data_IF_143235462535
#
_entry.id   IF_143235462535
#
_cell.length_a   1.000
_cell.length_b   1.000
_cell.length_c   1.000
_cell.angle_alpha   90.00
_cell.angle_beta   90.00
_cell.angle_gamma   90.00
#
_symmetry.space_group_name_H-M   'P 1'
#
loop_
_entity.id
_entity.type
_entity.pdbx_description
1 polymer ?
#
# COMPACT_ATOMS: atom_id res chain seq x y z
N UNK A 1 13.51 19.86 -12.13
CA UNK A 1 12.35 20.38 -11.48
C UNK A 1 12.38 21.26 -11.56
N UNK A 2 13.06 22.72 -11.51
CA UNK A 2 12.64 23.93 -11.59
C UNK A 2 11.56 24.52 -13.05
N UNK A 3 11.68 23.49 -13.97
CA UNK A 3 11.24 23.57 -15.17
C UNK A 3 9.63 23.91 -15.89
N UNK A 4 9.04 22.76 -14.20
CA UNK A 4 7.56 22.32 -14.18
C UNK A 4 7.50 23.35 -13.11
N UNK A 5 7.78 24.36 -12.35
CA UNK A 5 7.48 25.43 -11.85
C UNK A 5 7.16 26.69 -12.74
N UNK A 6 7.92 26.76 -13.11
CA UNK A 6 7.93 28.13 -14.49
C UNK A 6 6.81 27.75 -15.30
N UNK A 7 5.97 26.65 -15.52
CA UNK A 7 4.64 26.64 -16.15
C UNK A 7 3.67 26.25 -15.70
N UNK A 8 3.39 27.19 -14.30
CA UNK A 8 2.81 26.80 -13.71
C UNK A 8 1.93 25.53 -13.69
N UNK A 9 2.80 24.45 -13.20
CA UNK A 9 2.22 22.98 -13.40
C UNK A 9 2.09 22.92 -11.81
N UNK A 10 0.50 21.87 -11.18
CA UNK A 10 0.93 21.56 -9.84
C UNK A 10 1.43 20.13 -10.04
N UNK A 11 1.79 19.29 -8.96
CA UNK A 11 2.63 18.14 -8.90
C UNK A 11 1.99 17.14 -7.99
N UNK A 12 1.18 16.44 -7.99
CA UNK A 12 0.15 15.49 -7.27
C UNK A 12 0.58 14.03 -7.01
N UNK A 13 0.40 13.62 -5.88
CA UNK A 13 0.55 12.07 -6.04
C UNK A 13 -0.56 11.18 -5.85
N UNK A 14 -0.46 10.53 -7.04
CA UNK A 14 -1.61 9.86 -7.60
C UNK A 14 -1.40 8.13 -7.12
N UNK A 15 -0.06 7.47 -6.99
CA UNK A 15 -0.07 6.59 -6.20
C UNK A 15 0.90 6.57 -5.36
N UNK A 16 1.45 5.37 -4.38
CA UNK A 16 2.61 4.72 -4.09
C UNK A 16 2.55 3.52 -4.61
N UNK A 17 3.83 2.59 -5.16
CA UNK A 17 4.18 1.57 -5.54
C UNK A 17 4.76 0.96 -4.03
N UNK A 18 4.73 -0.36 -3.96
CA UNK A 18 5.24 -1.18 -2.90
C UNK A 18 6.51 -0.08 -2.37
N UNK A 19 5.90 -0.64 -0.83
CA UNK A 19 7.20 0.15 -0.05
C UNK A 19 7.99 -1.46 1.06
N UNK A 20 8.86 -2.24 0.36
CA UNK A 20 9.37 -2.28 1.35
C UNK A 20 10.19 -2.63 2.71
N UNK A 21 10.23 -2.79 3.94
CA UNK A 21 11.24 -2.41 4.91
C UNK A 21 11.98 -3.46 5.18
N UNK A 22 13.44 -3.41 4.36
CA UNK A 22 14.71 -4.53 4.60
C UNK A 22 15.19 -4.61 5.73
N UNK A 23 15.09 -3.97 6.51
CA UNK A 23 16.06 -3.74 7.93
C UNK A 23 15.90 -2.89 8.85
N UNK A 24 15.86 -2.95 10.33
CA UNK A 24 15.56 -2.58 11.20
C UNK A 24 15.80 -1.17 10.85
N UNK A 25 14.57 0.28 11.69
CA UNK A 25 14.86 1.53 12.08
C UNK A 25 14.80 1.85 13.43
N UNK A 26 16.03 1.61 13.68
CA UNK A 26 16.61 2.37 15.33
C UNK A 26 15.82 3.24 15.52
N UNK A 27 15.26 3.60 16.37
CA UNK A 27 14.37 4.60 16.84
C UNK A 27 15.32 6.50 17.08
N UNK A 28 16.51 6.14 17.62
CA UNK A 28 17.44 7.47 17.28
C UNK A 28 18.72 7.20 16.72
N UNK A 29 18.08 6.81 14.89
CA UNK A 29 19.55 6.91 13.99
C UNK A 29 19.29 8.11 13.14
N UNK A 30 20.21 8.96 12.56
CA UNK A 30 20.05 9.27 11.28
C UNK A 30 19.46 8.66 10.36
N UNK A 31 18.38 9.47 9.85
CA UNK A 31 17.79 8.80 8.16
C UNK A 31 18.39 9.58 6.93
N UNK A 32 18.75 9.07 5.88
CA UNK A 32 19.06 9.82 4.59
C UNK A 32 17.79 9.30 3.90
N UNK A 33 17.55 10.42 2.84
CA UNK A 33 16.30 10.29 2.37
C UNK A 33 16.65 10.47 1.08
N UNK A 34 17.22 9.70 -0.42
CA UNK A 34 17.24 10.44 -1.40
C UNK A 34 16.61 9.61 -2.34
N UNK A 35 16.40 11.36 -3.16
CA UNK A 35 15.19 10.88 -4.20
C UNK A 35 15.40 11.17 -5.63
N UNK A 36 15.22 10.67 -6.74
CA UNK A 36 15.17 10.83 -7.65
C UNK A 36 14.29 10.28 -8.71
N UNK A 37 13.85 11.40 -9.79
CA UNK A 37 12.97 10.81 -10.76
C UNK A 37 13.16 9.50 -11.61
N UNK A 38 13.21 8.32 -11.90
CA UNK A 38 13.46 7.04 -12.51
C UNK A 38 12.86 7.07 -13.31
N UNK A 39 11.60 7.50 -14.02
CA UNK A 39 11.03 7.10 -15.40
C UNK A 39 9.84 8.26 -15.33
N UNK A 40 9.65 8.89 -16.42
CA UNK A 40 8.57 9.79 -16.97
C UNK A 40 8.02 9.19 -18.09
N UNK A 41 6.64 8.99 -18.25
CA UNK A 41 5.30 9.05 -19.64
C UNK A 41 4.94 10.12 -19.98
N UNK A 42 4.06 10.27 -20.33
CA UNK A 42 3.19 11.78 -20.43
C UNK A 42 2.81 12.65 -19.89
N UNK A 43 2.54 12.20 -18.68
CA UNK A 43 1.73 13.31 -18.00
C UNK A 43 2.26 13.07 -16.30
N UNK A 44 2.76 11.78 -16.49
CA UNK A 44 3.26 11.08 -15.02
C UNK A 44 5.00 10.61 -14.85
N UNK A 45 5.43 10.86 -13.94
CA UNK A 45 6.66 10.58 -13.48
C UNK A 45 6.86 9.39 -12.43
N UNK A 46 7.38 8.78 -11.96
CA UNK A 46 8.32 7.68 -10.92
C UNK A 46 9.15 8.45 -10.38
N UNK A 47 9.11 8.89 -9.50
CA UNK A 47 10.16 9.34 -8.21
C UNK A 47 10.16 8.42 -7.16
N UNK A 48 11.76 7.33 -7.24
CA UNK A 48 12.27 6.44 -6.68
C UNK A 48 12.62 7.35 -5.41
N UNK A 49 12.40 6.89 -4.11
CA UNK A 49 13.29 7.30 -2.96
C UNK A 49 14.40 6.15 -1.99
N UNK A 50 15.45 6.03 -1.77
CA UNK A 50 15.68 5.16 -1.04
C UNK A 50 16.23 5.88 0.68
N UNK A 51 16.10 4.94 1.39
CA UNK A 51 15.70 5.49 2.53
C UNK A 51 16.78 4.60 3.11
N UNK A 52 17.97 5.33 3.96
CA UNK A 52 18.71 4.50 4.59
C UNK A 52 18.93 5.14 5.91
N UNK A 53 19.85 4.10 6.92
CA UNK A 53 20.28 4.62 8.37
C UNK A 53 21.28 4.62 8.47
N UNK A 54 22.06 5.38 9.67
CA UNK A 54 23.50 5.30 9.96
C UNK A 54 23.97 4.10 10.58
N UNK A 55 24.45 3.51 10.40
CA UNK A 55 25.23 1.71 11.57
C UNK A 55 26.88 2.42 11.18
N UNK A 56 27.17 2.53 12.36
CA UNK A 56 28.78 2.53 12.74
C UNK A 56 29.55 3.42 11.74
N UNK A 57 28.76 4.55 11.56
CA UNK A 57 29.40 5.89 10.25
C UNK A 57 29.32 5.09 9.11
N UNK A 58 28.53 4.26 8.88
CA UNK A 58 28.14 4.16 7.20
C UNK A 58 26.38 4.04 7.07
N UNK A 59 26.47 4.57 6.22
CA UNK A 59 25.05 4.25 5.42
C UNK A 59 24.44 3.15 5.10
N UNK A 60 23.16 2.29 5.58
CA UNK A 60 23.37 1.03 5.72
C UNK A 60 21.45 1.50 4.99
N UNK A 61 21.09 0.85 3.79
CA UNK A 61 19.77 0.98 3.06
C UNK A 61 18.56 -0.04 4.08
N UNK A 62 17.69 0.62 4.64
CA UNK A 62 16.55 0.21 5.35
C UNK A 62 14.91 -0.11 4.45
N UNK A 63 15.23 0.89 3.34
CA UNK A 63 13.86 0.66 2.38
C UNK A 63 14.21 1.26 0.83
N UNK A 64 13.25 1.09 0.64
CA UNK A 64 13.36 1.81 -0.86
C UNK A 64 11.45 2.09 -1.25
N UNK A 65 10.63 3.47 -1.68
CA UNK A 65 9.70 3.42 -1.68
C UNK A 65 9.69 4.43 -3.61
N UNK A 66 8.38 4.28 -3.95
CA UNK A 66 8.39 4.16 -5.42
C UNK A 66 7.23 5.28 -5.46
N UNK A 67 6.99 6.52 -5.40
CA UNK A 67 5.67 7.09 -5.82
C UNK A 67 5.22 7.93 -7.17
N UNK A 68 3.95 7.40 -7.37
CA UNK A 68 3.86 8.26 -9.05
C UNK A 68 3.28 9.30 -9.10
N UNK A 69 3.79 10.60 -9.39
CA UNK A 69 3.03 12.08 -9.11
C UNK A 69 2.78 12.03 -11.37
N UNK A 70 1.55 12.84 -11.00
CA UNK A 70 1.37 13.39 -12.25
C UNK A 70 0.92 14.88 -12.20
N UNK A 71 1.57 15.74 -13.24
CA UNK A 71 1.35 16.84 -13.17
C UNK A 71 -0.03 17.11 -13.99
N UNK A 72 -0.82 18.32 -13.63
CA UNK A 72 -1.94 18.63 -13.76
C UNK A 72 -1.66 20.50 -13.85
N UNK A 73 -2.55 20.46 -14.83
CA UNK A 73 -3.16 22.28 -15.13
C UNK A 73 -4.72 22.66 -15.10
N UNK A 74 -5.31 23.41 -14.47
CA UNK A 74 -6.34 23.51 -14.12
C UNK A 74 -7.27 22.29 -13.75
N UNK A 75 -6.96 21.42 -12.98
CA UNK A 75 -7.73 19.85 -12.51
C UNK A 75 -7.56 18.40 -14.00
N UNK A 76 -6.74 19.24 -14.92
CA UNK A 76 -6.37 18.22 -16.31
C UNK A 76 -5.24 17.83 -15.88
N UNK A 77 -4.61 16.63 -16.52
CA UNK A 77 -3.26 15.89 -16.76
C UNK A 77 -2.73 16.97 -18.04
N UNK A 78 -1.30 17.35 -17.59
CA UNK A 78 -0.61 18.39 -18.55
C UNK A 78 0.72 17.23 -18.79
N UNK A 79 1.30 17.67 -19.95
CA UNK A 79 2.70 16.72 -20.16
C UNK A 79 3.64 17.45 -19.41
N UNK A 80 4.91 16.21 -18.79
CA UNK A 80 5.67 16.61 -18.36
C UNK A 80 7.07 16.94 -19.44
N UNK A 81 8.48 17.35 -19.09
CA UNK A 81 9.41 17.29 -19.53
C UNK A 81 10.01 16.19 -19.75
N UNK A 82 10.42 15.16 -20.72
CA UNK A 82 10.75 13.98 -21.22
C UNK A 82 12.48 14.00 -20.25
N UNK A 83 12.65 12.88 -19.85
CA UNK A 83 13.69 12.27 -18.93
C UNK A 83 14.39 12.01 -20.02
N UNK A 84 16.21 12.56 -19.99
CA UNK A 84 16.99 11.67 -20.50
C UNK A 84 18.25 10.93 -20.31
N UNK A 85 17.84 9.85 -19.40
CA UNK A 85 19.26 8.72 -18.73
C UNK A 85 20.32 9.15 -19.77
N UNK A 86 21.22 9.86 -18.70
CA UNK A 86 23.17 9.93 -19.15
C UNK A 86 23.83 8.33 -18.81
N UNK A 87 23.77 8.34 -17.51
CA UNK A 87 24.83 7.00 -17.06
C UNK A 87 24.06 5.64 -16.96
N UNK A 88 24.76 4.60 -16.94
CA UNK A 88 24.34 3.04 -16.76
C UNK A 88 23.66 2.86 -15.58
N UNK A 89 23.41 3.27 -14.39
CA UNK A 89 22.62 3.56 -13.51
C UNK A 89 21.33 4.42 -13.71
N UNK A 90 21.39 5.34 -14.27
CA UNK A 90 19.98 6.08 -14.90
C UNK A 90 19.52 5.41 -15.79
N UNK A 91 20.15 4.85 -17.32
CA UNK A 91 19.50 3.83 -17.82
C UNK A 91 18.54 2.45 -17.27
N UNK A 92 19.50 2.50 -16.27
CA UNK A 92 19.07 0.70 -15.42
C UNK A 92 17.31 1.13 -14.76
N UNK A 93 17.47 2.81 -13.66
CA UNK A 93 16.30 2.63 -13.08
C UNK A 93 15.01 3.50 -13.72
N UNK A 94 15.62 3.41 -15.28
CA UNK A 94 14.68 4.29 -16.37
C UNK A 94 13.55 2.89 -16.78
N UNK A 95 14.95 1.79 -16.66
CA UNK A 95 14.22 0.49 -17.32
C UNK A 95 13.47 0.14 -16.50
N UNK A 96 13.86 -0.15 -15.53
CA UNK A 96 13.11 -1.10 -13.94
C UNK A 96 11.73 0.28 -13.96
N UNK A 97 11.72 1.52 -13.77
CA UNK A 97 10.58 2.54 -13.74
C UNK A 97 9.74 1.55 -14.68
N UNK A 98 10.16 1.69 -15.87
CA UNK A 98 8.83 1.62 -17.29
C UNK A 98 8.53 0.27 -16.97
N UNK A 99 8.96 -1.20 -16.68
CA UNK A 99 8.77 -2.56 -16.56
C UNK A 99 7.38 -2.10 -14.70
N UNK A 100 7.87 -1.66 -13.44
CA UNK A 100 6.70 -1.09 -12.80
C UNK A 100 5.47 -0.61 -13.14
N UNK A 101 5.76 0.60 -14.04
CA UNK A 101 4.67 1.41 -14.61
C UNK A 101 3.84 0.02 -16.23
N UNK A 102 4.19 -0.73 -16.53
CA UNK A 102 4.02 -1.85 -17.08
C UNK A 102 3.06 -2.84 -15.96
N UNK A 103 3.41 -3.28 -15.13
CA UNK A 103 3.11 -3.98 -14.15
C UNK A 103 1.42 -3.23 -13.58
N UNK A 104 1.88 -1.92 -12.88
CA UNK A 104 0.71 -1.43 -12.85
C UNK A 104 -0.32 -1.11 -13.44
N UNK A 105 -0.45 -1.20 -14.41
CA UNK A 105 -1.03 -0.99 -15.69
C UNK A 105 -1.84 -2.58 -15.82
N UNK A 106 -0.85 -3.54 -15.49
CA UNK A 106 -1.78 -4.86 -15.90
C UNK A 106 -2.74 -5.17 -14.16
N UNK A 107 -2.12 -4.57 -13.47
CA UNK A 107 -2.71 -5.10 -11.48
C UNK A 107 -3.66 -4.13 -11.58
N UNK A 108 -3.93 -2.61 -12.66
CA UNK A 108 -5.14 -2.11 -11.96
C UNK A 108 -6.31 -2.63 -13.07
N UNK A 109 -6.42 -3.20 -14.38
CA UNK A 109 -7.28 -4.27 -15.07
C UNK A 109 -7.45 -5.12 -13.91
N UNK A 110 -7.14 -5.67 -13.02
CA UNK A 110 -7.51 -6.99 -12.12
C UNK A 110 -7.81 -6.88 -10.87
N UNK A 111 -9.41 -6.81 -10.86
CA UNK A 111 -10.17 -6.26 -10.13
C UNK A 111 -10.77 -7.94 -9.91
N UNK A 112 -10.62 -8.32 -8.88
CA UNK A 112 -10.79 -9.77 -8.14
C UNK A 112 -12.88 -10.01 -8.08
N UNK A 113 -12.91 -8.78 -7.80
CA UNK A 113 -14.27 -8.21 -7.58
C UNK A 113 -15.45 -8.20 -8.99
N UNK A 114 -14.69 -8.11 -10.04
CA UNK A 114 -15.30 -8.13 -11.05
C UNK A 114 -14.84 -9.27 -12.54
N UNK A 115 -13.36 -9.59 -12.08
CA UNK A 115 -13.26 -11.19 -12.65
C UNK A 115 -12.99 -11.98 -12.31
N UNK A 116 -13.87 -13.05 -12.40
CA UNK A 116 -14.33 -14.07 -12.00
C UNK A 116 -12.59 -15.33 -11.94
N UNK A 117 -12.45 -15.90 -10.73
CA UNK A 117 -11.51 -16.57 -10.11
C UNK A 117 -11.19 -17.80 -11.13
N UNK A 118 -9.80 -17.87 -11.69
CA UNK A 118 -9.66 -19.23 -12.46
C UNK A 118 -9.80 -20.18 -11.65
N UNK A 119 -9.50 -21.41 -12.62
CA UNK A 119 -9.64 -23.10 -12.45
C UNK A 119 -8.79 -23.23 -10.72
N UNK A 120 -7.43 -22.72 -10.75
CA UNK A 120 -6.81 -23.14 -9.63
C UNK A 120 -7.02 -21.80 -8.41
N UNK A 121 -7.54 -20.60 -8.54
CA UNK A 121 -8.11 -19.95 -7.76
C UNK A 121 -9.62 -20.71 -6.65
N UNK A 122 -10.29 -20.91 -7.86
CA UNK A 122 -11.34 -21.51 -7.47
C UNK A 122 -11.39 -23.02 -6.82
N UNK A 123 -10.53 -24.00 -6.84
CA UNK A 123 -10.25 -24.85 -6.50
C UNK A 123 -9.83 -24.31 -4.86
N UNK A 124 -8.55 -23.79 -4.91
CA UNK A 124 -8.23 -23.13 -3.97
C UNK A 124 -9.51 -22.55 -2.77
N UNK A 125 -10.42 -21.90 -3.30
CA UNK A 125 -11.19 -21.55 -2.43
C UNK A 125 -12.33 -22.81 -1.86
N UNK A 126 -12.63 -23.77 -3.07
CA UNK A 126 -13.46 -24.79 -2.60
C UNK A 126 -12.96 -25.25 -1.24
N UNK A 127 -11.36 -25.73 -1.82
CA UNK A 127 -10.87 -26.93 -0.34
C UNK A 127 -10.72 -25.80 1.07
N UNK A 128 -10.55 -24.74 0.58
CA UNK A 128 -10.85 -23.55 2.04
C UNK A 128 -12.08 -24.02 2.73
N UNK A 129 -13.26 -23.37 1.99
CA UNK A 129 -14.31 -23.73 2.30
C UNK A 129 -14.66 -24.88 2.77
N UNK A 130 -14.10 -25.75 2.39
CA UNK A 130 -14.53 -27.16 2.98
C UNK A 130 -13.53 -27.37 3.96
N UNK A 131 -12.24 -26.73 4.41
CA UNK A 131 -11.94 -27.23 5.69
C UNK A 131 -12.24 -26.73 6.80
N UNK A 132 -13.28 -25.29 6.04
CA UNK A 132 -13.91 -24.66 7.44
C UNK A 132 -15.10 -25.37 7.81
N UNK A 133 -15.49 -25.60 6.93
CA UNK A 133 -17.55 -26.40 7.13
C UNK A 133 -16.89 -27.40 7.92
N UNK A 134 -15.92 -28.60 7.78
CA UNK A 134 -15.33 -29.75 8.62
C UNK A 134 -14.84 -29.65 9.71
N UNK A 135 -14.95 -28.05 9.81
CA UNK A 135 -13.66 -27.99 11.34
C UNK A 135 -12.73 -28.08 10.93
N UNK A 136 -11.48 -28.71 10.20
CA UNK A 136 -10.33 -29.19 10.26
C UNK A 136 -9.08 -28.05 10.42
N UNK A 137 -9.75 -26.95 9.92
CA UNK A 137 -8.73 -25.77 9.82
C UNK A 137 -9.54 -25.05 11.30
N UNK A 138 -9.28 -24.13 11.91
CA UNK A 138 -9.21 -23.58 13.06
C UNK A 138 -8.73 -22.29 12.58
N UNK A 139 -9.32 -21.22 13.05
CA UNK A 139 -8.85 -19.83 13.08
C UNK A 139 -9.80 -18.85 13.60
N UNK A 140 -9.92 -17.61 13.15
CA UNK A 140 -10.39 -16.51 13.42
C UNK A 140 -11.61 -16.06 12.12
N UNK A 141 -12.82 -15.84 12.97
CA UNK A 141 -13.80 -15.26 11.19
C UNK A 141 -13.14 -14.19 10.99
N UNK A 142 -13.51 -13.51 9.75
CA UNK A 142 -12.56 -12.25 9.07
C UNK A 142 -13.35 -11.65 9.18
N UNK A 143 -14.54 -11.40 9.45
CA UNK A 143 -15.90 -10.44 9.80
C UNK A 143 -15.15 -9.87 11.66
N UNK A 144 -14.54 -10.97 12.40
CA UNK A 144 -14.31 -10.41 13.56
C UNK A 144 -13.25 -9.50 13.13
N UNK A 145 -12.55 -9.44 12.09
CA UNK A 145 -11.03 -8.69 12.19
C UNK A 145 -11.69 -7.25 12.08
N UNK A 146 -12.78 -7.08 11.79
CA UNK A 146 -13.30 -5.69 10.72
C UNK A 146 -12.72 -4.41 11.73
N UNK A 147 -12.87 -3.63 12.01
CA UNK A 147 -12.25 -2.37 12.61
C UNK A 147 -11.97 -1.12 11.38
N UNK A 148 -13.08 0.28 12.36
CA UNK A 148 -13.45 1.26 11.71
C UNK A 148 -13.13 2.52 12.55
N UNK A 149 -12.60 3.20 11.59
CA UNK A 149 -12.21 4.97 12.18
C UNK A 149 -12.82 5.73 11.72
N UNK A 150 -13.80 6.93 12.16
CA UNK A 150 -13.85 8.36 11.08
C UNK A 150 -13.31 9.39 11.58
N UNK A 151 -13.13 10.08 10.77
CA UNK A 151 -12.07 11.33 10.82
C UNK A 151 -12.61 12.48 10.00
N UNK A 152 -12.69 13.55 10.98
CA UNK A 152 -12.78 14.82 10.08
C UNK A 152 -11.33 15.50 9.78
N UNK A 153 -11.33 16.11 8.48
CA UNK A 153 -10.49 16.37 7.43
C UNK A 153 -9.70 17.68 8.08
N UNK A 154 -9.28 18.16 8.76
CA UNK A 154 -8.54 19.45 9.39
C UNK A 154 -7.64 20.26 8.38
N UNK A 155 -7.67 21.44 8.62
CA UNK A 155 -7.12 22.15 7.32
C UNK A 155 -5.44 22.25 7.95
N UNK A 156 -5.02 21.82 9.17
CA UNK A 156 -3.51 21.57 9.61
C UNK A 156 -3.22 20.29 8.40
N UNK A 157 -3.87 19.36 8.12
CA UNK A 157 -3.06 18.47 6.96
C UNK A 157 -3.76 18.69 5.58
N UNK A 158 -3.65 19.84 5.23
CA UNK A 158 -3.28 20.51 4.04
C UNK A 158 -2.05 20.21 3.29
N UNK A 159 -2.50 19.70 1.99
CA UNK A 159 -0.81 19.80 1.15
C UNK A 159 -0.59 21.22 0.47
N UNK A 160 0.07 21.60 -0.39
CA UNK A 160 0.20 23.40 -1.12
C UNK A 160 -0.94 23.58 -2.37
N UNK A 161 -1.65 22.44 -2.46
CA UNK A 161 -2.67 22.37 -3.21
C UNK A 161 -4.45 22.63 -2.11
N UNK A 162 -3.89 22.94 -1.06
CA UNK A 162 -5.28 22.89 -0.26
C UNK A 162 -6.26 21.53 -0.38
N UNK A 163 -5.45 20.53 -1.05
CA UNK A 163 -6.00 18.97 -0.54
C UNK A 163 -5.59 18.48 1.08
N UNK A 164 -5.66 17.59 1.01
CA UNK A 164 -5.59 16.50 2.56
C UNK A 164 -4.02 16.09 1.85
N UNK A 165 -3.44 16.07 2.26
CA UNK A 165 -2.11 15.24 1.95
C UNK A 165 -2.00 13.82 2.41
N UNK A 166 -1.84 13.42 0.93
CA UNK A 166 -1.67 12.09 0.70
C UNK A 166 -1.04 11.10 1.95
N UNK A 167 0.04 11.44 2.46
CA UNK A 167 1.08 11.05 3.52
C UNK A 167 0.59 11.07 4.81
N UNK A 168 -0.55 11.85 5.06
CA UNK A 168 -1.62 11.60 6.33
C UNK A 168 -2.11 10.87 6.08
N UNK A 169 -3.16 10.56 4.73
CA UNK A 169 -3.89 9.67 4.89
C UNK A 169 -3.33 8.01 4.88
N UNK A 170 -2.62 7.65 4.14
CA UNK A 170 -1.45 6.41 4.17
C UNK A 170 -0.79 6.64 5.97
N UNK A 171 -0.87 7.68 6.74
CA UNK A 171 -0.08 7.27 8.14
C UNK A 171 -1.26 7.16 9.07
N UNK A 172 -2.58 7.38 8.69
CA UNK A 172 -3.78 7.13 9.29
C UNK A 172 -4.21 5.27 8.92
N UNK A 173 -4.03 5.19 7.51
CA UNK A 173 -4.36 3.53 7.22
C UNK A 173 -3.31 3.03 7.73
N UNK A 174 -2.06 3.20 7.88
CA UNK A 174 -1.27 2.34 8.56
C UNK A 174 -0.95 1.71 10.12
N UNK A 175 -2.03 3.17 10.79
CA UNK A 175 -1.92 3.34 12.11
C UNK A 175 -3.28 2.28 12.90
N UNK A 176 -4.85 2.48 11.64
CA UNK A 176 -5.69 1.55 11.61
C UNK A 176 -5.10 -0.43 11.33
N UNK A 177 -4.41 -0.50 10.63
CA UNK A 177 -4.12 -1.89 10.19
C UNK A 177 -2.94 -2.31 11.05
N UNK A 178 -2.08 -1.38 11.69
CA UNK A 178 -1.28 -2.11 12.90
C UNK A 178 -2.19 -2.26 14.16
N UNK A 179 -3.28 -1.29 14.66
CA UNK A 179 -4.32 -1.64 14.98
C UNK A 179 -4.84 -2.97 15.13
N UNK A 180 -5.15 -3.43 14.21
CA UNK A 180 -5.83 -4.62 13.66
C UNK A 180 -4.63 -5.64 13.74
N UNK A 181 -3.88 -5.22 13.51
CA UNK A 181 -2.83 -6.75 13.72
C UNK A 181 -3.10 -7.12 14.55
N UNK A 182 -2.36 -6.00 15.67
CA UNK A 182 -2.32 -6.21 17.72
C UNK A 182 -3.33 -6.82 18.09
N UNK A 183 -4.28 -6.33 18.00
CA UNK A 183 -6.06 -6.51 18.11
C UNK A 183 -6.02 -8.38 18.03
N UNK A 184 -5.68 -8.58 16.64
CA UNK A 184 -5.57 -9.99 15.98
C UNK A 184 -4.48 -11.10 16.66
N UNK A 185 -3.13 -10.85 16.56
CA UNK A 185 -1.98 -11.51 17.13
C UNK A 185 -1.95 -11.31 18.44
N UNK A 186 -2.41 -10.43 19.39
CA UNK A 186 -2.15 -10.30 20.71
C UNK A 186 -0.52 -9.69 20.89
N UNK A 187 0.23 -9.74 20.20
CA UNK A 187 1.74 -9.47 20.03
C UNK A 187 1.82 -7.88 19.33
N UNK A 188 3.30 -7.40 19.45
CA UNK A 188 3.46 -5.98 18.77
C UNK A 188 3.58 -6.56 17.14
N UNK A 189 2.95 -6.20 16.51
CA UNK A 189 3.23 -5.89 15.03
C UNK A 189 4.23 -5.30 14.45
N UNK A 190 5.39 -6.19 13.59
CA UNK A 190 6.65 -5.47 12.78
C UNK A 190 5.88 -5.48 11.60
N UNK A 191 6.18 -4.17 10.67
CA UNK A 191 5.60 -4.34 9.26
C UNK A 191 6.76 -4.85 8.82
N UNK A 192 6.44 -5.20 7.56
CA UNK A 192 6.87 -5.76 6.50
C UNK A 192 6.80 -4.71 4.93
N UNK A 193 5.70 -4.59 4.26
CA UNK A 193 5.67 -4.01 3.56
C UNK A 193 4.10 -3.13 3.22
N UNK A 194 3.93 -2.20 2.34
CA UNK A 194 2.73 -1.80 2.06
C UNK A 194 2.93 -2.05 0.67
N UNK A 195 1.68 -3.02 0.18
CA UNK A 195 1.49 -2.93 -0.87
C UNK A 195 0.70 -1.58 -1.75
N UNK A 196 0.59 -1.37 -3.27
CA UNK A 196 0.49 -0.38 -4.55
C UNK A 196 -1.35 0.28 -3.45
N UNK A 197 -0.95 1.57 -3.35
CA UNK A 197 -1.64 2.26 -2.88
C UNK A 197 -2.16 3.43 -4.01
N UNK A 198 -3.37 3.82 -4.50
CA UNK A 198 -4.05 4.63 -5.20
C UNK A 198 -4.33 5.35 -4.70
N UNK A 199 -4.15 6.90 -4.97
CA UNK A 199 -5.15 8.06 -4.81
C UNK A 199 -6.20 8.28 -5.69
N UNK A 200 -7.64 7.93 -5.63
CA UNK A 200 -8.61 8.11 -6.79
C UNK A 200 -8.88 9.40 -6.78
N UNK A 201 -9.18 10.04 -5.85
CA UNK A 201 -9.91 11.50 -5.89
C UNK A 201 -9.32 12.09 -4.32
N UNK A 202 -9.60 13.42 -4.89
CA UNK A 202 -8.22 14.35 -3.86
C UNK A 202 -9.69 14.57 -2.23
N UNK A 203 -9.12 14.29 -1.42
CA UNK A 203 -9.50 15.13 -0.19
C UNK A 203 -9.71 15.88 0.16
N UNK A 204 -10.68 16.86 0.40
CA UNK A 204 -10.96 18.37 0.52
C UNK A 204 -10.95 18.27 2.01
N UNK A 205 -10.57 19.60 2.18
CA UNK A 205 -10.32 20.13 4.09
C UNK A 205 -12.15 20.16 4.20
N UNK A 206 -12.43 19.66 5.39
CA UNK A 206 -13.63 19.86 6.45
C UNK A 206 -14.67 18.17 5.69
N UNK A 207 -13.88 17.41 4.60
CA UNK A 207 -14.45 16.23 4.52
C UNK A 207 -14.82 15.17 5.59
N UNK A 208 -15.81 14.49 5.75
CA UNK A 208 -15.74 13.57 6.80
C UNK A 208 -15.27 12.09 6.13
N UNK A 209 -14.37 11.26 6.38
CA UNK A 209 -13.59 10.06 5.96
C UNK A 209 -13.70 9.24 7.01
N UNK A 210 -14.27 7.52 6.32
CA UNK A 210 -14.19 6.58 7.20
C UNK A 210 -13.14 5.54 6.81
N UNK A 211 -12.10 5.46 7.27
CA UNK A 211 -11.47 4.08 7.18
C UNK A 211 -11.73 2.39 7.91
N UNK A 212 -11.86 1.67 6.99
CA UNK A 212 -12.52 0.52 7.06
C UNK A 212 -11.37 -0.23 7.04
N UNK A 213 -10.94 -1.04 8.17
CA UNK A 213 -9.91 -2.21 7.67
C UNK A 213 -10.21 -3.74 8.00
N UNK A 214 -9.11 -5.00 7.92
CA UNK A 214 -9.77 -6.26 7.64
C UNK A 214 -8.96 -6.95 7.38
N UNK A 215 -8.32 -8.05 8.43
CA UNK A 215 -7.56 -8.89 7.91
C UNK A 215 -8.11 -9.58 6.75
N UNK A 216 -6.93 -9.50 5.95
CA UNK A 216 -7.82 -10.82 4.54
C UNK A 216 -6.84 -12.10 3.88
N UNK A 217 -5.52 -11.83 4.68
CA UNK A 217 -5.28 -13.11 4.50
C UNK A 217 -3.94 -13.48 5.90
N UNK A 218 -4.23 -14.51 5.86
CA UNK A 218 -2.33 -14.91 6.89
C UNK A 218 -1.85 -15.98 6.23
N UNK A 219 -0.57 -16.26 6.96
CA UNK A 219 0.33 -17.33 6.26
C UNK A 219 0.89 -17.61 7.85
N UNK A 220 1.78 -18.84 7.89
CA UNK A 220 2.54 -19.09 9.40
C UNK A 220 3.23 -18.03 9.85
N UNK A 221 3.64 -17.13 9.36
CA UNK A 221 4.58 -16.15 9.66
C UNK A 221 3.88 -14.45 9.28
N UNK A 222 2.92 -14.34 8.59
CA UNK A 222 2.38 -12.71 8.26
C UNK A 222 1.60 -12.87 8.16
N UNK A 223 0.64 -11.49 7.96
CA UNK A 223 -0.73 -11.51 7.36
C UNK A 223 -0.74 -10.04 6.80
N UNK A 224 -1.83 -10.07 6.15
CA UNK A 224 -2.14 -9.05 5.67
C UNK A 224 -3.38 -8.09 5.78
N UNK A 225 -3.36 -7.15 6.02
CA UNK A 225 -4.57 -6.09 6.50
C UNK A 225 -4.48 -5.17 5.11
N UNK A 226 -6.33 -5.43 4.47
CA UNK A 226 -6.93 -4.08 3.59
C UNK A 226 -7.15 -3.03 4.47
N UNK A 227 -6.96 -1.90 4.15
CA UNK A 227 -7.86 -0.93 4.41
C UNK A 227 -8.43 -0.18 3.28
N UNK A 228 -9.40 0.29 3.51
CA UNK A 228 -10.37 1.33 2.52
C UNK A 228 -10.68 2.56 3.08
N UNK A 229 -10.15 3.68 2.14
CA UNK A 229 -10.47 4.84 2.69
C UNK A 229 -11.69 5.43 2.23
N UNK A 230 -12.84 6.01 2.83
CA UNK A 230 -14.07 6.42 1.78
C UNK A 230 -14.53 7.94 2.58
N UNK A 231 -14.76 8.79 1.33
CA UNK A 231 -15.39 10.08 1.87
C UNK A 231 -16.96 9.63 2.21
N UNK A 232 -17.07 10.04 3.01
CA UNK A 232 -18.61 10.64 3.70
C UNK A 232 -19.14 11.49 3.51
N UNK A 233 -20.47 11.51 2.51
CA UNK A 233 -21.36 12.61 2.02
C UNK A 233 -22.70 12.58 3.78
N UNK A 234 -22.10 13.77 4.59
CA UNK A 234 -22.90 13.87 5.40
C UNK A 234 -24.94 14.07 5.49
N UNK A 235 -24.82 14.60 3.93
CA UNK A 235 -26.45 15.05 3.64
C UNK A 235 -27.25 13.92 3.06
N UNK A 236 -26.77 13.21 2.33
CA UNK A 236 -26.97 12.04 2.03
C UNK A 236 -26.57 10.27 2.41
N UNK A 237 -25.96 10.14 3.14
CA UNK A 237 -24.78 9.39 3.47
C UNK A 237 -24.52 8.40 2.86
N UNK A 238 -24.01 8.43 1.32
CA UNK A 238 -23.39 8.22 0.45
C UNK A 238 -21.73 8.03 0.47
N UNK A 239 -21.56 6.84 0.63
CA UNK A 239 -19.59 6.59 0.62
C UNK A 239 -18.69 6.91 -0.51
N UNK A 240 -17.86 7.10 -0.90
CA UNK A 240 -17.26 7.30 -2.28
C UNK A 240 -15.84 6.97 -2.01
N UNK A 241 -15.48 5.54 -2.29
CA UNK A 241 -14.01 5.09 -1.96
C UNK A 241 -12.70 6.01 -2.53
N UNK A 242 -11.85 6.61 -1.46
CA UNK A 242 -10.68 7.55 -2.39
C UNK A 242 -9.59 6.62 -2.30
N UNK A 243 -9.36 5.36 -1.69
CA UNK A 243 -7.70 4.98 -1.49
C UNK A 243 -8.38 3.38 -0.95
N UNK A 244 -7.28 2.39 -1.28
CA UNK A 244 -7.24 1.13 -0.74
C UNK A 244 -5.74 0.37 -0.61
N UNK A 245 -5.18 0.46 0.39
CA UNK A 245 -4.39 -0.31 0.58
C UNK A 245 -4.16 -1.28 1.60
N UNK A 246 -2.88 -1.97 1.33
CA UNK A 246 -2.93 -3.45 1.85
C UNK A 246 -1.08 -3.46 2.59
N UNK A 247 -1.37 -3.31 3.91
CA UNK A 247 -0.46 -3.70 5.11
C UNK A 247 0.19 -4.96 5.23
N UNK A 248 1.36 -5.46 5.47
CA UNK A 248 1.61 -6.46 5.37
C UNK A 248 2.86 -7.01 6.99
N UNK A 249 2.09 -7.31 8.06
CA UNK A 249 2.83 -7.58 8.95
C UNK A 249 3.66 -8.85 9.13
N UNK A 250 4.18 -9.05 10.44
CA UNK A 250 4.84 -10.20 10.92
C UNK A 250 4.49 -9.90 12.55
N UNK A 251 4.65 -10.87 13.45
CA UNK A 251 4.67 -10.92 15.09
C UNK A 251 5.98 -11.63 15.53
N UNK A 252 6.99 -11.02 16.30
CA UNK A 252 8.04 -11.37 16.67
C UNK A 252 8.19 -11.45 18.18
N UNK A 253 8.95 -12.34 18.44
CA UNK A 253 9.37 -12.79 19.92
C UNK A 253 10.38 -11.79 20.47
N UNK A 254 10.40 -11.82 21.40
CA UNK A 254 11.50 -11.05 22.47
C UNK A 254 13.28 -11.57 21.81
N UNK A 255 13.36 -12.27 21.24
CA UNK A 255 14.62 -13.28 20.22
C UNK A 255 14.45 -12.53 19.36
N UNK A 256 13.14 -12.14 18.48
CA UNK A 256 13.66 -11.93 17.08
C UNK A 256 12.67 -12.42 16.19
N UNK A 257 12.56 -14.06 16.66
CA UNK A 257 12.24 -15.01 15.93
C UNK A 257 10.34 -14.88 15.63
N UNK A 258 10.22 -15.06 14.68
CA UNK A 258 8.53 -14.94 13.76
C UNK A 258 7.77 -16.27 14.98
N UNK A 259 6.97 -15.42 15.17
CA UNK A 259 5.61 -16.12 15.96
C UNK A 259 4.51 -16.83 15.14
N UNK A 260 4.06 -17.67 15.78
CA UNK A 260 2.71 -18.50 14.31
C UNK A 260 1.82 -17.38 14.75
N UNK A 261 0.92 -17.23 13.41
CA UNK A 261 -0.04 -16.07 13.34
C UNK A 261 -1.40 -17.08 13.23
N UNK A 262 -2.30 -17.13 13.97
CA UNK A 262 -3.42 -18.08 13.61
C UNK A 262 -3.90 -17.51 12.20
N UNK A 263 -5.30 -18.70 11.78
CA UNK A 263 -5.72 -18.54 10.43
C UNK A 263 -6.83 -17.54 10.54
N UNK A 264 -6.84 -16.61 9.28
CA UNK A 264 -7.92 -15.58 8.81
C UNK A 264 -9.27 -17.06 8.03
N UNK A 265 -10.52 -16.62 8.63
CA UNK A 265 -11.22 -17.48 8.12
C UNK A 265 -12.86 -16.88 7.07
N UNK A 266 -12.30 -16.63 6.18
CA UNK A 266 -13.54 -16.32 5.22
C UNK A 266 -15.22 -17.26 5.59
N UNK A 267 -16.20 -16.51 5.55
CA UNK A 267 -17.46 -17.14 5.71
C UNK A 267 -18.01 -16.65 4.72
N UNK A 268 -17.87 -15.45 3.80
CA UNK A 268 -18.47 -15.53 3.20
C UNK A 268 -17.83 -15.62 1.50
N UNK A 269 -18.73 -15.56 0.52
CA UNK A 269 -18.33 -15.53 -1.43
C UNK A 269 -16.90 -14.33 -1.09
N UNK A 270 -17.82 -13.13 -0.66
CA UNK A 270 -16.88 -11.96 -0.81
C UNK A 270 -15.79 -12.01 -0.42
N UNK A 271 -15.57 -12.16 0.69
CA UNK A 271 -14.49 -12.63 1.86
C UNK A 271 -13.98 -13.50 1.45
N UNK A 272 -13.95 -14.80 0.84
CA UNK A 272 -13.44 -15.94 -0.31
C UNK A 272 -12.52 -14.79 -1.29
N UNK A 273 -12.93 -13.83 -1.83
CA UNK A 273 -12.59 -12.86 -2.80
C UNK A 273 -11.46 -12.32 -2.35
N UNK A 274 -11.64 -11.63 -1.40
CA UNK A 274 -10.63 -11.01 -0.18
C UNK A 274 -9.79 -11.45 -0.01
N UNK A 275 -9.90 -12.58 0.49
CA UNK A 275 -8.50 -13.90 0.90
C UNK A 275 -7.63 -14.38 -0.30
N UNK A 276 -8.29 -14.41 -1.38
CA UNK A 276 -7.62 -14.68 -2.47
C UNK A 276 -6.75 -13.48 -3.21
N UNK A 277 -7.46 -12.05 -2.71
CA UNK A 277 -6.85 -10.98 -3.76
C UNK A 277 -5.32 -10.92 -2.59
N UNK A 278 -5.45 -11.40 -0.82
CA UNK A 278 -4.50 -11.10 -0.19
C UNK A 278 -3.85 -12.35 -0.62
N UNK A 279 -4.05 -13.64 -0.73
CA UNK A 279 -2.86 -14.75 -1.26
C UNK A 279 -2.22 -14.03 -2.32
N UNK A 280 -2.54 -13.90 -3.59
CA UNK A 280 -2.02 -13.45 -4.57
C UNK A 280 -1.03 -12.39 -4.18
N UNK A 281 -1.45 -11.22 -3.71
CA UNK A 281 -0.42 -10.45 -3.34
C UNK A 281 0.84 -10.25 -2.46
N UNK A 282 0.44 -11.26 -2.03
CA UNK A 282 1.58 -11.91 -0.78
C UNK A 282 2.34 -13.01 -1.46
N UNK A 283 2.16 -13.59 -2.53
CA UNK A 283 2.53 -14.60 -3.40
C UNK A 283 3.93 -13.44 -4.10
N UNK A 284 2.87 -12.65 -4.79
CA UNK A 284 3.97 -11.66 -5.57
C UNK A 284 5.32 -10.97 -4.80
N UNK A 285 4.39 -10.76 -3.67
CA UNK A 285 5.66 -10.22 -2.77
C UNK A 285 6.76 -11.06 -2.49
N UNK A 286 6.93 -12.17 -1.98
CA UNK A 286 7.83 -13.21 -1.60
C UNK A 286 8.58 -13.71 -3.01
N UNK A 287 7.95 -13.67 -4.07
CA UNK A 287 8.73 -13.72 -5.69
C UNK A 287 9.21 -12.21 -5.56
N UNK A 288 9.62 -11.05 -5.62
CA UNK A 288 10.12 -9.68 -6.11
C UNK A 288 10.47 -9.43 -4.83
N UNK A 289 10.77 -10.06 -3.93
CA UNK A 289 12.17 -10.60 -2.41
C UNK A 289 13.17 -10.93 -2.86
N UNK A 290 12.92 -12.30 -3.67
CA UNK A 290 14.10 -12.73 -4.07
C UNK A 290 14.69 -12.12 -5.50
N UNK A 291 14.46 -10.51 -5.79
CA UNK A 291 15.02 -9.99 -6.61
C UNK A 291 16.01 -8.32 -6.32
N UNK A 292 15.73 -8.47 -5.03
CA UNK A 292 16.26 -7.25 -4.02
C UNK A 292 17.59 -7.95 -2.98
#
# INVERSE_FOLDING_TARGET
MHRVGERGLGIVTAACDRIDLTGSLPSHSDLQLLASVNWVGRSSMEVGIRISTKSENEWKRVARAFFIMVSRRGGRAEEVNPLTPKTREEKRRFKEGQERQRLRREMSRYNILTVAPDEQESKLLHSLFLEIREGTLKGVSMAETLRQSTRLMHPQFRNIHNKIFGGYLMREAFELAWNITYLFCGHRPHFLSVDHMYFYEPVEIGSILSFTGQVIYTSPRALMVEVTVEVIDPASGITEVTNVSYFTFTVLDKAGNSLKINQVLPESYEEGLKYLDGYKRFRLGEENEKFI
#
